data_IF_044442682595
#
_entry.id   IF_044442682595
#
_cell.length_a   1.000
_cell.length_b   1.000
_cell.length_c   1.000
_cell.angle_alpha   90.00
_cell.angle_beta   90.00
_cell.angle_gamma   90.00
#
_symmetry.space_group_name_H-M   'P 1'
#
loop_
_entity.id
_entity.type
_entity.pdbx_description
1 polymer ?
#
# COMPACT_ATOMS: atom_id res chain seq x y z
N UNK A 1 -17.45 21.22 32.62
CA UNK A 1 -16.91 19.61 32.81
C UNK A 1 -18.14 18.93 31.86
N UNK A 2 -16.98 18.83 31.15
CA UNK A 2 -17.48 17.38 29.88
C UNK A 2 -16.30 16.85 29.32
N UNK A 3 -16.16 15.42 29.55
CA UNK A 3 -14.84 14.74 29.23
C UNK A 3 -14.15 15.06 27.99
N UNK A 4 -12.49 15.20 27.87
CA UNK A 4 -11.97 15.44 26.65
C UNK A 4 -12.06 13.83 26.19
N UNK A 5 -12.26 13.25 25.33
CA UNK A 5 -12.10 11.95 24.95
C UNK A 5 -10.42 12.10 24.18
N UNK A 6 -9.60 11.40 25.08
CA UNK A 6 -8.15 11.02 24.41
C UNK A 6 -8.00 10.11 23.58
N UNK A 7 -8.43 10.46 21.84
CA UNK A 7 -7.92 9.08 21.24
C UNK A 7 -6.12 9.78 21.03
N UNK A 8 -5.36 8.71 22.17
CA UNK A 8 -4.23 8.23 21.70
C UNK A 8 -3.90 7.91 20.75
N UNK A 9 -3.69 8.65 19.75
CA UNK A 9 -3.10 8.01 18.31
C UNK A 9 -1.56 7.53 18.34
N UNK A 10 -1.47 6.39 18.41
CA UNK A 10 -0.03 5.82 19.00
C UNK A 10 0.88 5.84 17.48
N UNK A 11 1.83 6.16 18.12
CA UNK A 11 2.76 6.33 17.12
C UNK A 11 3.38 5.17 16.35
N UNK A 12 3.38 4.64 14.92
CA UNK A 12 3.72 3.62 14.32
C UNK A 12 5.19 3.49 14.25
N UNK A 13 6.09 3.30 15.46
CA UNK A 13 7.14 3.20 15.59
C UNK A 13 7.30 1.81 15.40
N UNK A 14 8.63 1.66 14.13
CA UNK A 14 9.05 0.18 13.81
C UNK A 14 9.30 0.05 15.27
N UNK A 15 8.56 -1.35 15.64
CA UNK A 15 9.22 -1.61 16.68
C UNK A 15 10.80 -1.75 16.73
N UNK A 16 11.79 -1.96 17.44
CA UNK A 16 13.08 -2.66 17.63
C UNK A 16 13.31 -4.18 17.51
N UNK A 17 12.34 -4.51 18.61
CA UNK A 17 11.98 -6.46 18.10
C UNK A 17 11.97 -6.75 16.75
N UNK A 18 11.19 -5.89 15.76
CA UNK A 18 10.74 -6.66 14.77
C UNK A 18 11.88 -6.61 13.97
N UNK A 19 12.84 -5.33 14.18
CA UNK A 19 14.07 -4.68 13.25
C UNK A 19 14.97 -6.17 13.97
N UNK A 20 15.41 -6.76 15.37
CA UNK A 20 15.95 -7.73 15.75
C UNK A 20 15.93 -8.81 14.80
N UNK A 21 14.36 -8.96 15.15
CA UNK A 21 13.84 -10.21 14.59
C UNK A 21 14.60 -10.44 12.81
N UNK A 22 13.79 -9.71 12.29
CA UNK A 22 14.45 -9.77 10.81
C UNK A 22 15.84 -9.50 10.63
N UNK A 23 16.76 -8.71 11.52
CA UNK A 23 18.14 -9.01 11.15
C UNK A 23 18.50 -10.46 11.74
N UNK A 24 17.97 -11.01 12.77
CA UNK A 24 18.01 -12.80 13.46
C UNK A 24 18.75 -13.60 12.20
N UNK A 25 17.01 -13.74 11.14
CA UNK A 25 16.27 -14.68 10.45
C UNK A 25 17.03 -14.45 9.13
N UNK A 26 18.13 -13.29 8.93
CA UNK A 26 18.12 -13.07 7.46
C UNK A 26 19.64 -12.12 7.63
N UNK A 27 20.39 -12.63 6.26
CA UNK A 27 21.72 -12.06 5.81
C UNK A 27 21.17 -11.05 5.34
N UNK A 28 22.54 -9.81 4.72
CA UNK A 28 22.10 -8.64 4.39
C UNK A 28 21.78 -8.95 2.90
N UNK A 29 22.44 -9.67 1.70
CA UNK A 29 22.15 -10.37 0.75
C UNK A 29 20.46 -11.02 0.48
N UNK A 30 20.06 -11.53 1.63
CA UNK A 30 18.72 -11.97 1.83
C UNK A 30 17.62 -10.72 1.99
N UNK A 31 18.18 -9.75 2.77
CA UNK A 31 17.45 -8.58 2.91
C UNK A 31 17.43 -7.63 1.80
N UNK A 32 18.66 -7.44 1.32
CA UNK A 32 18.43 -6.51 0.23
C UNK A 32 18.58 -6.84 -1.25
N UNK A 33 18.69 -8.40 -1.61
CA UNK A 33 18.49 -9.00 -2.45
C UNK A 33 17.51 -8.43 -3.72
N UNK A 34 17.75 -8.82 -5.04
CA UNK A 34 16.77 -8.65 -5.79
C UNK A 34 15.59 -9.09 -5.79
N UNK A 35 15.25 -10.32 -5.12
CA UNK A 35 14.28 -11.17 -4.80
C UNK A 35 13.90 -11.13 -3.06
N UNK A 36 14.78 -9.92 -2.34
CA UNK A 36 14.84 -10.21 -0.97
C UNK A 36 13.36 -9.65 -0.57
N UNK A 37 14.12 -9.88 0.91
CA UNK A 37 12.80 -9.68 1.60
C UNK A 37 12.09 -8.27 1.59
N UNK A 38 12.61 -7.50 1.67
CA UNK A 38 12.36 -6.15 1.32
C UNK A 38 11.64 -5.38 0.02
N UNK A 39 12.26 -6.19 -0.89
CA UNK A 39 10.92 -6.72 -2.34
C UNK A 39 9.93 -7.17 -2.24
N UNK A 40 9.93 -8.27 -1.58
CA UNK A 40 8.40 -8.92 -1.28
C UNK A 40 7.44 -8.02 -0.47
N UNK A 41 8.21 -7.50 1.07
CA UNK A 41 7.52 -6.21 1.48
C UNK A 41 6.78 -5.59 0.59
N UNK A 42 7.25 -5.02 0.08
CA UNK A 42 7.10 -3.63 -1.31
C UNK A 42 5.76 -4.24 -1.96
N UNK A 43 6.19 -5.26 -2.62
CA UNK A 43 4.79 -5.94 -3.30
C UNK A 43 3.94 -6.38 -2.32
N UNK A 44 3.96 -6.91 -1.30
CA UNK A 44 2.70 -7.35 -0.54
C UNK A 44 2.40 -5.96 0.07
N UNK A 45 2.67 -4.75 0.49
CA UNK A 45 2.39 -3.36 1.10
C UNK A 45 1.52 -2.99 -0.32
N UNK A 46 1.90 -2.74 -1.44
CA UNK A 46 1.17 -2.13 -2.93
C UNK A 46 0.39 -2.91 -3.07
N UNK A 47 0.04 -4.15 -3.37
CA UNK A 47 -1.04 -5.50 -3.20
C UNK A 47 -1.80 -5.28 -2.24
N UNK A 48 -1.54 -4.76 -1.73
CA UNK A 48 -2.59 -4.61 -0.27
C UNK A 48 -3.24 -3.59 -0.02
N UNK A 49 -2.93 -2.02 -0.75
CA UNK A 49 -3.17 -0.76 -1.06
C UNK A 49 -4.29 -1.06 -1.57
N UNK A 50 -4.10 -1.94 -3.04
CA UNK A 50 -4.64 -2.04 -4.34
C UNK A 50 -5.89 -2.53 -3.90
N UNK A 51 -5.94 -3.51 -2.91
CA UNK A 51 -7.07 -4.36 -2.65
C UNK A 51 -7.94 -3.73 -1.74
N UNK A 52 -7.40 -2.66 -1.17
CA UNK A 52 -8.06 -1.98 -0.62
C UNK A 52 -8.95 -0.49 -1.31
N UNK A 53 -8.27 -0.28 -2.03
CA UNK A 53 -8.54 0.61 -3.20
C UNK A 53 -9.72 -0.28 -3.66
N UNK A 54 -9.85 -1.20 -4.23
CA UNK A 54 -11.18 -1.98 -4.96
C UNK A 54 -12.51 -2.44 -3.94
N UNK A 55 -11.61 -2.38 -2.16
CA UNK A 55 -12.64 -2.33 -1.19
C UNK A 55 -13.52 -1.22 -1.12
N UNK A 56 -12.54 -0.05 -1.34
CA UNK A 56 -12.95 1.43 -1.21
C UNK A 56 -14.46 0.96 -2.31
N UNK A 57 -13.72 1.38 -3.67
CA UNK A 57 -14.96 1.21 -5.09
C UNK A 57 -16.17 0.51 -4.75
N UNK A 58 -15.85 -0.88 -4.15
CA UNK A 58 -16.78 -1.60 -4.20
C UNK A 58 -17.56 -1.35 -3.04
N UNK A 59 -17.30 -0.64 -2.04
CA UNK A 59 -17.95 -0.55 -0.49
C UNK A 59 -17.91 -1.86 0.13
N UNK A 60 -17.24 -2.75 -0.27
CA UNK A 60 -17.31 -4.18 0.42
C UNK A 60 -15.91 -4.73 0.61
N UNK A 61 -15.20 -5.68 1.88
CA UNK A 61 -14.50 -6.64 2.14
C UNK A 61 -14.22 -7.70 0.99
N UNK A 62 -13.10 -8.15 0.74
CA UNK A 62 -13.18 -9.39 0.26
C UNK A 62 -13.78 -9.81 1.40
N UNK A 63 -14.71 -11.41 0.39
CA UNK A 63 -15.17 -12.10 1.14
C UNK A 63 -16.98 -12.06 2.08
N UNK A 64 -17.03 -10.92 2.32
CA UNK A 64 -18.34 -10.00 2.88
C UNK A 64 -19.08 -10.62 2.49
N UNK A 65 -20.12 -10.52 3.51
CA UNK A 65 -21.41 -11.51 3.30
C UNK A 65 -22.52 -10.40 3.22
N UNK A 66 -21.55 -9.21 4.02
CA UNK A 66 -22.89 -8.19 3.68
C UNK A 66 -23.97 -7.84 2.23
N UNK A 67 -24.92 -7.12 2.25
CA UNK A 67 -25.55 -6.60 1.02
C UNK A 67 -24.88 -6.04 0.26
N UNK A 68 -24.84 -5.49 -0.64
CA UNK A 68 -23.85 -4.97 -1.79
C UNK A 68 -25.31 -4.33 -2.51
N UNK A 69 -24.48 -2.86 -2.93
CA UNK A 69 -25.49 -2.02 -3.03
C UNK A 69 -25.74 -2.14 -4.21
N UNK A 70 -24.72 -2.43 -5.75
CA UNK A 70 -24.15 -2.71 -6.62
C UNK A 70 -24.54 -4.29 -6.85
N UNK A 71 -24.41 -4.37 -8.56
CA UNK A 71 -24.06 -5.54 -9.22
C UNK A 71 -22.64 -5.62 -9.76
N UNK A 72 -21.59 -5.28 -8.85
CA UNK A 72 -20.30 -5.67 -9.44
C UNK A 72 -19.86 -5.81 -8.23
N UNK A 73 -19.22 -6.79 -9.03
CA UNK A 73 -18.22 -8.31 -8.13
C UNK A 73 -17.00 -8.59 -8.03
N UNK A 74 -15.65 -8.47 -7.57
CA UNK A 74 -14.61 -8.77 -8.20
C UNK A 74 -14.64 -9.79 -8.21
N UNK A 75 -13.63 -9.83 -9.46
CA UNK A 75 -13.35 -10.64 -10.57
C UNK A 75 -11.53 -11.15 -10.80
N UNK A 76 -10.94 -11.75 -9.44
CA UNK A 76 -9.77 -12.21 -9.17
C UNK A 76 -8.77 -10.96 -9.37
N UNK A 77 -7.45 -11.29 -9.83
CA UNK A 77 -6.31 -10.54 -10.05
C UNK A 77 -5.83 -10.86 -11.76
N UNK A 78 -5.02 -9.65 -12.16
CA UNK A 78 -4.03 -9.88 -13.38
C UNK A 78 -2.84 -9.24 -13.01
N UNK A 79 -1.48 -9.95 -13.58
CA UNK A 79 -0.63 -10.13 -13.10
C UNK A 79 -0.36 -7.94 -13.95
N UNK A 80 0.78 -7.75 -13.22
CA UNK A 80 1.43 -6.63 -13.71
C UNK A 80 2.54 -6.43 -13.43
N UNK A 81 3.71 -6.64 -14.18
CA UNK A 81 5.00 -6.17 -13.81
C UNK A 81 4.94 -4.42 -14.13
N UNK A 82 5.79 -3.91 -12.87
CA UNK A 82 5.94 -2.56 -12.78
C UNK A 82 7.49 -2.12 -12.27
N UNK A 83 8.18 -1.19 -12.46
CA UNK A 83 9.18 -1.21 -12.47
C UNK A 83 9.29 0.47 -11.66
N UNK A 84 10.16 -0.07 -10.57
CA UNK A 84 10.43 0.78 -9.66
C UNK A 84 11.49 2.32 -9.97
N UNK A 85 11.96 3.03 -8.85
CA UNK A 85 12.63 4.16 -9.41
C UNK A 85 14.27 3.59 -9.07
N UNK A 86 14.46 2.35 -8.49
CA UNK A 86 15.84 1.41 -8.78
C UNK A 86 16.02 0.65 -9.93
N UNK A 87 14.89 0.82 -10.94
CA UNK A 87 14.96 -0.24 -12.00
C UNK A 87 14.75 -1.30 -11.76
N UNK A 88 14.35 -2.02 -10.76
CA UNK A 88 13.98 -3.07 -10.37
C UNK A 88 12.41 -3.38 -10.62
N UNK A 89 12.15 -4.84 -11.71
CA UNK A 89 10.68 -5.11 -12.23
C UNK A 89 10.72 -5.57 -10.96
N UNK A 90 9.28 -5.29 -10.19
CA UNK A 90 8.19 -5.90 -9.23
C UNK A 90 6.95 -6.60 -10.14
N UNK A 91 6.68 -7.70 -10.04
CA UNK A 91 5.76 -8.41 -10.62
C UNK A 91 4.71 -8.54 -9.28
N UNK A 92 3.33 -8.07 -9.85
CA UNK A 92 2.21 -7.34 -8.90
C UNK A 92 1.34 -8.46 -9.00
N UNK A 93 0.40 -8.59 -8.38
CA UNK A 93 -1.17 -9.51 -8.62
C UNK A 93 -1.94 -8.09 -8.49
N UNK A 94 -2.72 -7.28 -9.55
CA UNK A 94 -3.61 -6.16 -9.52
C UNK A 94 -4.75 -7.13 -9.31
N UNK A 95 -5.66 -6.59 -8.74
CA UNK A 95 -7.42 -6.63 -8.39
C UNK A 95 -8.17 -6.38 -9.40
N UNK A 96 -9.03 -6.90 -9.58
CA UNK A 96 -10.18 -6.38 -10.37
C UNK A 96 -11.37 -6.43 -10.17
N UNK A 97 -12.02 -5.92 -10.83
CA UNK A 97 -13.97 -6.13 -10.52
C UNK A 97 -14.30 -6.75 -11.71
N UNK A 98 -15.68 -7.17 -12.15
CA UNK A 98 -16.21 -7.68 -13.00
C UNK A 98 -16.59 -6.55 -14.73
N UNK A 99 -16.82 -5.58 -14.13
CA UNK A 99 -17.41 -4.44 -15.11
C UNK A 99 -16.43 -3.91 -15.97
N UNK A 100 -15.09 -4.26 -14.52
CA UNK A 100 -13.56 -3.31 -15.59
C UNK A 100 -13.53 -1.96 -15.27
N UNK A 101 -14.59 -1.82 -14.11
CA UNK A 101 -14.89 -0.11 -13.93
C UNK A 101 -13.59 0.60 -12.91
N UNK A 102 -13.46 -0.58 -12.42
CA UNK A 102 -12.02 0.35 -11.28
C UNK A 102 -10.80 0.56 -11.71
N UNK A 103 -10.70 1.99 -11.37
CA UNK A 103 -9.78 2.70 -11.80
C UNK A 103 -8.54 3.23 -10.56
N UNK A 104 -7.18 2.19 -10.52
CA UNK A 104 -6.45 2.41 -9.55
C UNK A 104 -5.57 3.55 -9.44
N UNK A 105 -5.82 4.24 -8.23
CA UNK A 105 -5.01 5.33 -8.04
C UNK A 105 -3.55 5.16 -7.68
N UNK A 106 -2.91 4.51 -7.09
CA UNK A 106 -1.38 4.19 -6.71
C UNK A 106 -1.03 3.80 -8.20
N UNK A 107 -1.32 2.71 -8.94
CA UNK A 107 -1.24 2.04 -9.98
C UNK A 107 -2.05 2.59 -11.61
N UNK A 108 -1.83 3.12 -11.93
CA UNK A 108 -3.20 3.76 -13.33
C UNK A 108 -3.06 2.25 -14.32
N UNK A 109 -4.03 1.96 -14.50
CA UNK A 109 -3.47 0.92 -16.10
C UNK A 109 -3.06 2.05 -17.23
N UNK A 110 -2.62 1.02 -17.82
CA UNK A 110 -1.08 1.07 -18.70
C UNK A 110 -0.18 1.53 -18.46
N UNK A 111 0.15 2.18 -16.73
CA UNK A 111 1.11 2.47 -16.21
C UNK A 111 2.17 1.69 -15.67
N UNK A 112 3.49 1.60 -16.66
CA UNK A 112 4.64 0.41 -15.97
C UNK A 112 5.84 0.69 -15.38
N UNK A 113 5.67 2.48 -15.17
CA UNK A 113 6.83 3.03 -14.34
C UNK A 113 5.87 3.30 -13.39
N UNK A 114 6.62 2.64 -11.76
CA UNK A 114 5.99 2.74 -10.55
C UNK A 114 6.82 3.57 -10.09
N UNK A 115 6.91 5.08 -10.30
CA UNK A 115 8.15 6.09 -10.05
C UNK A 115 7.32 7.13 -9.17
N UNK A 116 8.03 8.09 -7.96
CA UNK A 116 7.94 8.85 -7.29
C UNK A 116 7.04 8.28 -5.95
N UNK A 117 6.89 7.55 -5.86
CA UNK A 117 6.32 6.81 -4.48
C UNK A 117 7.47 6.94 -3.51
N UNK A 118 8.80 6.74 -3.49
CA UNK A 118 9.71 7.25 -2.35
C UNK A 118 10.15 8.84 -3.10
N UNK A 119 10.13 8.92 -4.06
CA UNK A 119 10.35 10.56 -4.08
C UNK A 119 9.06 11.68 -3.22
N UNK A 120 8.07 11.15 -3.37
CA UNK A 120 6.97 11.85 -3.07
C UNK A 120 7.40 11.95 -1.20
N UNK A 121 7.22 10.06 -0.56
CA UNK A 121 7.86 10.42 0.81
C UNK A 121 8.76 10.96 1.20
N UNK A 122 9.59 10.82 0.38
CA UNK A 122 11.01 11.84 0.81
C UNK A 122 11.27 13.23 0.53
N UNK A 123 10.37 13.21 -0.10
CA UNK A 123 10.22 14.92 -0.66
C UNK A 123 9.39 15.84 0.30
N UNK A 124 8.46 14.84 0.91
CA UNK A 124 7.57 15.24 2.15
C UNK A 124 8.40 15.21 3.19
N UNK A 125 9.37 14.41 3.57
CA UNK A 125 10.17 14.13 4.11
C UNK A 125 11.09 15.15 4.45
N UNK A 126 11.91 15.52 3.47
CA UNK A 126 12.71 16.27 3.22
C UNK A 126 12.51 18.07 3.42
N UNK A 127 11.23 17.77 3.39
CA UNK A 127 10.40 19.40 3.69
C UNK A 127 9.88 19.66 4.67
N UNK A 128 10.34 18.48 5.44
CA UNK A 128 10.31 19.08 7.28
C UNK A 128 8.78 18.15 7.59
N UNK A 129 8.05 17.65 7.11
CA UNK A 129 7.02 17.23 7.18
C UNK A 129 6.96 15.97 8.34
N UNK A 130 6.58 16.06 9.25
CA UNK A 130 6.79 14.41 10.01
C UNK A 130 6.05 13.88 9.67
N UNK A 131 6.69 11.90 9.91
CA UNK A 131 5.77 11.05 8.88
C UNK A 131 4.60 11.02 9.42
N UNK A 132 3.53 11.72 10.35
CA UNK A 132 1.99 11.74 10.81
C UNK A 132 1.30 12.89 9.68
N UNK A 133 2.22 13.60 9.03
CA UNK A 133 1.49 15.08 8.09
C UNK A 133 1.56 13.78 6.78
N UNK A 134 2.38 13.83 6.80
CA UNK A 134 2.67 12.76 5.37
C UNK A 134 1.62 11.19 5.48
N UNK A 135 1.45 10.83 6.34
CA UNK A 135 0.47 9.62 6.03
C UNK A 135 -0.78 10.42 6.42
N UNK A 136 -1.14 11.56 7.21
CA UNK A 136 -2.70 12.32 6.95
C UNK A 136 -2.63 13.08 5.67
N UNK A 137 -1.41 13.48 4.77
CA UNK A 137 -1.67 13.72 3.62
C UNK A 137 -1.99 12.84 2.31
N UNK A 138 -1.51 11.70 2.42
CA UNK A 138 -1.49 10.18 1.79
C UNK A 138 -3.37 9.99 2.17
N UNK A 139 -3.49 9.68 3.20
CA UNK A 139 -5.02 9.52 3.72
C UNK A 139 -5.88 10.26 3.05
N UNK A 140 -5.32 11.57 3.05
CA UNK A 140 -6.39 12.89 2.39
C UNK A 140 -6.59 12.25 0.75
N UNK A 141 -5.40 11.92 0.32
CA UNK A 141 -5.52 12.08 -1.11
C UNK A 141 -6.37 10.75 -1.41
N UNK A 142 -6.63 9.61 -0.75
CA UNK A 142 -7.06 8.11 -0.88
C UNK A 142 -8.31 8.08 -0.61
N UNK A 143 -8.46 8.37 0.35
CA UNK A 143 -9.90 8.30 1.16
C UNK A 143 -10.73 9.42 0.73
N UNK A 144 -11.03 10.31 -0.29
CA UNK A 144 -11.98 11.12 -0.74
C UNK A 144 -13.22 10.89 -1.94
#
# INVERSE_FOLDING_TARGET
>A
MAKKIEAGVRSADINNKLVEEILSQSNPKELFGKDGLFQQLKKRLVERILEDELSHELGYSRHSKASKQDSNRRNGTSEKTVIDDSGQKIVLDIPRDRDNSFEPQLIPKGVRRFTGFDDSVISLYARGMTMSEIQSHLEEMYLK
#
